data_IF_779760313082
#
_entry.id   IF_779760313082
#
_cell.length_a   1.000
_cell.length_b   1.000
_cell.length_c   1.000
_cell.angle_alpha   90.00
_cell.angle_beta   90.00
_cell.angle_gamma   90.00
#
_symmetry.space_group_name_H-M   'P 1'
#
loop_
_entity.id
_entity.type
_entity.pdbx_description
1 polymer ?
#
# COMPACT_ATOMS: atom_id res chain seq x y z
N UNK A 1 19.38 -21.84 -11.43
CA UNK A 1 20.50 -21.18 -11.01
C UNK A 1 19.94 -20.78 -9.53
N UNK A 2 20.87 -20.95 -8.26
CA UNK A 2 20.89 -20.51 -7.08
C UNK A 2 20.94 -19.14 -7.12
N UNK A 3 20.89 -18.34 -7.12
CA UNK A 3 21.11 -16.88 -6.28
C UNK A 3 20.62 -16.64 -4.76
N UNK A 4 22.16 -16.36 -4.49
CA UNK A 4 22.06 -15.60 -2.53
C UNK A 4 21.81 -14.24 -2.68
N UNK A 5 20.87 -13.75 -1.93
CA UNK A 5 20.84 -12.85 -2.12
C UNK A 5 21.94 -11.68 -1.30
N UNK A 6 22.44 -10.90 -2.07
CA UNK A 6 23.33 -10.07 -1.20
C UNK A 6 22.68 -8.79 -0.66
N UNK A 7 23.70 -8.37 0.20
CA UNK A 7 22.59 -7.17 1.05
C UNK A 7 23.03 -5.77 0.21
N UNK A 8 23.66 -5.72 -1.07
CA UNK A 8 23.81 -4.69 -1.99
C UNK A 8 22.55 -4.94 -3.19
N UNK A 9 22.05 -6.11 -3.47
CA UNK A 9 21.09 -6.15 -4.10
C UNK A 9 19.92 -5.82 -3.70
N UNK A 10 19.59 -5.67 -2.18
CA UNK A 10 18.40 -5.12 -1.74
C UNK A 10 17.82 -3.83 -1.79
N UNK A 11 19.22 -2.94 -1.63
CA UNK A 11 19.36 -1.22 -2.29
C UNK A 11 19.73 -0.74 -3.28
N UNK A 12 19.41 -1.60 -4.60
CA UNK A 12 19.24 -1.48 -5.82
C UNK A 12 18.02 -2.13 -6.73
N UNK A 13 16.69 -1.47 -6.57
CA UNK A 13 15.66 -1.40 -7.14
C UNK A 13 15.42 -0.98 -8.29
N UNK A 14 16.10 -0.75 -8.97
CA UNK A 14 15.89 -0.62 -10.08
C UNK A 14 15.47 -1.90 -11.38
N UNK A 15 13.71 -1.42 -11.49
CA UNK A 15 13.30 -2.83 -12.42
C UNK A 15 14.21 -3.03 -13.48
N UNK A 16 15.09 -3.10 -14.23
CA UNK A 16 15.84 -2.84 -15.46
C UNK A 16 16.94 -2.90 -15.29
N UNK A 17 17.55 -3.73 -14.26
CA UNK A 17 18.87 -3.89 -13.85
C UNK A 17 18.86 -5.66 -14.46
N UNK A 18 19.90 -6.44 -15.07
CA UNK A 18 20.38 -8.01 -15.34
C UNK A 18 20.07 -8.69 -13.75
N UNK A 19 20.38 -7.73 -12.54
CA UNK A 19 20.27 -8.48 -11.37
C UNK A 19 19.16 -8.57 -11.00
N UNK A 20 17.80 -7.59 -10.89
CA UNK A 20 16.68 -7.96 -10.85
C UNK A 20 15.94 -8.72 -10.97
N UNK A 21 15.95 -9.10 -12.63
CA UNK A 21 15.87 -9.98 -13.57
C UNK A 21 15.97 -11.64 -13.36
N UNK A 22 17.12 -11.52 -12.99
CA UNK A 22 17.98 -12.80 -12.46
C UNK A 22 17.40 -13.06 -10.86
N UNK A 23 17.39 -12.28 -10.12
CA UNK A 23 16.59 -12.74 -8.59
C UNK A 23 15.55 -12.75 -9.05
N UNK A 24 14.44 -12.49 -9.56
CA UNK A 24 12.95 -12.46 -9.46
C UNK A 24 12.61 -14.02 -10.94
N UNK A 25 13.27 -14.48 -11.74
CA UNK A 25 13.03 -15.71 -12.21
C UNK A 25 14.30 -16.76 -11.86
N UNK A 26 15.08 -16.65 -10.94
CA UNK A 26 16.08 -17.10 -10.39
C UNK A 26 15.19 -18.84 -10.02
N UNK A 27 15.96 -20.13 -10.57
CA UNK A 27 15.10 -21.28 -10.11
C UNK A 27 15.23 -21.51 -8.87
N UNK A 28 15.94 -20.97 -7.85
CA UNK A 28 16.20 -21.37 -6.42
C UNK A 28 17.19 -20.02 -6.07
N UNK A 29 16.45 -19.76 -4.49
CA UNK A 29 16.70 -18.09 -4.21
C UNK A 29 16.94 -18.50 -2.41
N UNK A 30 18.22 -17.98 -2.13
CA UNK A 30 18.58 -17.89 -1.18
C UNK A 30 18.68 -16.33 -0.14
N UNK A 31 18.30 -16.72 0.35
CA UNK A 31 17.88 -15.09 1.34
C UNK A 31 18.42 -15.07 3.22
N UNK A 32 18.98 -14.78 3.42
CA UNK A 32 19.77 -14.50 4.43
C UNK A 32 18.89 -13.40 5.59
N UNK A 33 17.99 -13.25 5.85
CA UNK A 33 17.56 -12.93 7.14
C UNK A 33 17.84 -12.01 8.12
N UNK A 34 18.88 -12.00 8.27
CA UNK A 34 20.32 -11.98 9.45
C UNK A 34 20.82 -10.57 9.22
N UNK A 35 20.46 -10.29 7.82
CA UNK A 35 21.30 -8.57 7.04
C UNK A 35 20.28 -7.99 7.19
N UNK A 36 18.90 -8.24 7.56
CA UNK A 36 18.04 -7.09 7.24
C UNK A 36 17.40 -5.93 8.30
N UNK A 37 17.43 -4.63 7.69
CA UNK A 37 16.84 -3.77 8.75
C UNK A 37 15.11 -3.67 8.17
N UNK A 38 14.56 -2.80 8.58
CA UNK A 38 12.93 -2.50 8.58
C UNK A 38 13.04 -2.49 7.11
N UNK A 39 13.59 -1.49 6.30
CA UNK A 39 13.76 -0.86 5.22
C UNK A 39 13.95 -2.20 4.79
N UNK A 40 14.71 -3.41 4.59
CA UNK A 40 15.19 -4.15 3.75
C UNK A 40 14.01 -5.53 3.88
N UNK A 41 13.16 -5.47 4.85
CA UNK A 41 12.30 -6.37 5.11
C UNK A 41 10.84 -5.98 3.80
N UNK A 42 10.72 -4.56 4.27
CA UNK A 42 9.71 -4.29 2.99
C UNK A 42 10.13 -4.73 1.52
N UNK A 43 11.33 -4.18 1.32
CA UNK A 43 12.01 -4.46 -0.13
C UNK A 43 11.90 -6.13 -0.15
N UNK A 44 12.04 -6.60 0.69
CA UNK A 44 12.51 -8.22 0.49
C UNK A 44 10.84 -8.72 0.20
N UNK A 45 10.18 -8.06 0.54
CA UNK A 45 8.32 -8.45 0.81
C UNK A 45 7.67 -7.90 -0.94
N UNK A 46 8.04 -6.90 -1.41
CA UNK A 46 8.46 -6.21 -3.06
C UNK A 46 9.18 -7.66 -3.27
N UNK A 47 9.91 -7.86 -3.68
CA UNK A 47 10.73 -8.77 -4.56
C UNK A 47 9.79 -10.32 -4.34
N UNK A 48 9.55 -10.65 -3.43
CA UNK A 48 8.65 -12.18 -3.08
C UNK A 48 7.44 -11.94 -3.43
N UNK A 49 6.91 -10.90 -3.40
CA UNK A 49 5.44 -10.56 -4.05
C UNK A 49 5.67 -10.32 -6.05
N UNK A 50 6.51 -10.19 -6.47
CA UNK A 50 6.88 -10.05 -7.54
C UNK A 50 7.26 -11.67 -8.29
N UNK A 51 8.22 -12.07 -7.16
CA UNK A 51 8.41 -13.79 -7.66
C UNK A 51 7.46 -14.37 -7.68
N UNK A 52 6.21 -14.60 -6.90
CA UNK A 52 5.17 -14.76 -6.89
C UNK A 52 4.10 -15.20 -8.59
N UNK A 53 4.03 -14.06 -8.79
CA UNK A 53 3.43 -13.89 -10.21
C UNK A 53 4.31 -14.44 -11.03
N UNK A 54 5.55 -14.73 -11.33
CA UNK A 54 6.09 -15.35 -11.97
C UNK A 54 6.32 -16.71 -11.81
N UNK A 55 5.97 -16.84 -10.77
CA UNK A 55 5.28 -18.77 -10.99
C UNK A 55 6.81 -19.36 -9.67
N UNK A 56 7.76 -17.94 -9.06
CA UNK A 56 8.64 -18.40 -8.34
C UNK A 56 8.38 -18.17 -7.07
N UNK A 57 7.50 -18.42 -6.35
CA UNK A 57 7.35 -18.15 -5.39
C UNK A 57 7.73 -19.44 -3.70
N UNK A 58 7.94 -20.93 -4.68
CA UNK A 58 8.04 -22.14 -4.19
C UNK A 58 9.22 -22.37 -3.86
N UNK A 59 10.35 -21.78 -4.68
CA UNK A 59 11.50 -22.11 -4.51
C UNK A 59 12.21 -21.30 -3.81
N UNK A 60 12.26 -20.90 -2.17
CA UNK A 60 12.99 -19.58 -1.73
C UNK A 60 13.32 -20.41 -0.16
N UNK A 61 14.52 -19.90 -0.25
CA UNK A 61 15.45 -20.98 1.30
C UNK A 61 15.94 -20.18 1.96
N UNK A 62 15.34 -20.00 2.94
CA UNK A 62 15.72 -18.65 3.78
C UNK A 62 15.89 -19.04 5.28
N UNK A 63 17.16 -18.09 5.24
CA UNK A 63 18.40 -18.43 6.75
C UNK A 63 18.31 -17.66 7.49
N UNK A 64 17.36 -18.22 8.83
CA UNK A 64 17.33 -17.12 9.82
C UNK A 64 17.61 -17.62 10.88
N UNK A 65 17.92 -16.61 11.90
CA UNK A 65 18.87 -16.60 13.34
C UNK A 65 17.30 -16.84 14.35
N UNK A 66 17.98 -17.32 15.24
CA UNK A 66 16.63 -17.54 16.39
C UNK A 66 16.37 -16.09 16.88
N UNK A 67 16.66 -15.13 16.30
CA UNK A 67 16.34 -13.81 16.79
C UNK A 67 15.13 -13.03 16.13
N UNK A 68 14.70 -13.87 15.26
CA UNK A 68 13.65 -13.29 13.97
C UNK A 68 12.55 -13.79 14.00
N UNK A 69 11.60 -15.12 14.87
CA UNK A 69 10.65 -15.76 14.81
C UNK A 69 9.39 -14.85 14.30
N UNK A 70 9.24 -13.57 14.32
CA UNK A 70 8.61 -12.45 14.02
C UNK A 70 8.31 -12.48 12.80
N UNK A 71 9.28 -12.46 11.78
CA UNK A 71 9.23 -11.80 10.73
C UNK A 71 9.08 -13.19 10.07
N UNK A 72 9.31 -13.99 10.44
CA UNK A 72 9.38 -15.67 9.83
C UNK A 72 7.42 -15.73 9.77
N UNK A 73 6.81 -15.21 10.89
CA UNK A 73 5.49 -15.83 11.07
C UNK A 73 4.61 -14.43 10.15
N UNK A 74 5.25 -13.27 10.14
CA UNK A 74 4.64 -12.42 9.11
C UNK A 74 4.77 -12.86 7.91
N UNK A 75 5.63 -13.49 7.51
CA UNK A 75 6.26 -14.37 6.08
C UNK A 75 5.27 -15.46 5.64
N UNK A 76 4.99 -16.18 6.74
CA UNK A 76 3.61 -17.21 6.63
C UNK A 76 2.53 -16.71 5.92
N UNK A 77 1.93 -15.42 6.82
CA UNK A 77 0.76 -14.77 7.17
C UNK A 77 0.67 -14.28 5.83
N UNK A 78 1.52 -13.80 5.02
CA UNK A 78 1.30 -12.78 3.58
C UNK A 78 1.75 -13.54 2.75
N UNK A 79 2.65 -14.46 2.59
CA UNK A 79 3.46 -15.14 1.29
C UNK A 79 2.48 -16.40 1.25
N UNK A 80 2.18 -16.91 -0.18
CA UNK A 80 2.20 -18.29 0.06
C UNK A 80 3.17 -19.11 -0.41
N UNK A 81 4.26 -19.01 0.83
CA UNK A 81 5.65 -19.60 1.30
C UNK A 81 5.17 -21.16 0.96
N UNK A 82 5.38 -22.17 0.22
CA UNK A 82 4.89 -23.33 0.52
C UNK A 82 6.25 -24.30 0.35
N UNK A 83 7.31 -23.75 0.67
CA UNK A 83 8.07 -24.43 1.94
C UNK A 83 8.91 -23.46 2.66
N UNK A 84 9.77 -23.99 3.57
CA UNK A 84 11.26 -23.11 4.39
C UNK A 84 11.29 -24.21 5.10
N UNK A 85 12.64 -24.25 5.01
CA UNK A 85 13.87 -24.63 6.11
C UNK A 85 14.52 -23.84 7.14
N UNK A 86 14.19 -23.98 8.52
CA UNK A 86 15.30 -22.83 8.92
C UNK A 86 16.44 -23.46 8.99
N UNK A 87 17.93 -22.85 8.37
CA UNK A 87 18.75 -22.77 8.45
C UNK A 87 19.90 -22.74 10.17
N UNK A 88 20.21 -23.59 10.79
CA UNK A 88 20.81 -23.01 12.27
C UNK A 88 22.37 -22.90 12.20
N UNK A 89 22.92 -22.14 11.57
CA UNK A 89 24.41 -22.09 11.20
C UNK A 89 24.27 -20.70 12.08
N UNK A 90 25.20 -21.10 13.35
CA UNK A 90 26.08 -20.04 14.20
C UNK A 90 27.43 -19.82 13.11
N UNK A 91 27.57 -18.31 13.32
CA UNK A 91 28.57 -17.80 12.10
C UNK A 91 29.56 -18.17 12.02
N UNK A 92 30.17 -17.95 10.67
CA UNK A 92 31.29 -18.04 10.20
C UNK A 92 31.69 -19.23 9.48
N UNK A 93 31.50 -20.32 9.31
CA UNK A 93 31.60 -21.75 8.35
C UNK A 93 30.42 -22.15 7.02
N UNK A 94 30.51 -22.51 6.05
CA UNK A 94 29.94 -22.63 5.15
C UNK A 94 28.96 -23.21 4.90
N UNK A 95 27.76 -23.11 4.18
CA UNK A 95 26.56 -24.58 4.55
C UNK A 95 27.57 -25.79 4.43
N UNK A 96 27.10 -26.67 5.76
CA UNK A 96 27.35 -27.67 5.74
C UNK A 96 26.87 -28.88 4.91
N UNK A 97 27.26 -30.08 4.23
CA UNK A 97 27.34 -30.76 3.43
C UNK A 97 25.52 -31.16 3.84
N UNK A 98 25.16 -31.55 4.39
CA UNK A 98 23.69 -31.45 4.75
C UNK A 98 22.60 -30.91 4.63
N UNK A 99 23.06 -29.63 4.58
CA UNK A 99 22.52 -28.49 4.41
C UNK A 99 22.27 -28.29 2.80
N UNK A 100 23.31 -28.23 1.52
CA UNK A 100 23.78 -28.46 0.62
C UNK A 100 22.74 -29.72 0.27
N UNK A 101 22.94 -30.84 0.70
CA UNK A 101 21.98 -31.87 0.48
C UNK A 101 20.21 -31.79 0.71
N UNK A 102 20.07 -31.02 1.48
CA UNK A 102 18.42 -30.45 1.80
C UNK A 102 18.31 -29.22 0.50
N UNK A 103 18.80 -28.65 0.35
CA UNK A 103 18.77 -27.49 -0.87
C UNK A 103 18.51 -27.95 -1.82
N UNK A 104 19.25 -29.56 -2.42
CA UNK A 104 19.56 -30.50 -3.74
C UNK A 104 18.02 -30.61 -3.52
N UNK A 105 17.52 -31.03 -2.71
CA UNK A 105 16.31 -32.03 -2.79
C UNK A 105 15.23 -30.68 -2.70
N UNK A 106 15.50 -29.97 -1.96
CA UNK A 106 13.99 -28.19 -2.12
C UNK A 106 14.35 -27.93 -3.22
N UNK A 107 15.37 -28.03 -4.50
CA UNK A 107 15.38 -27.63 -5.84
C UNK A 107 14.79 -28.54 -7.01
N UNK A 108 14.89 -30.10 -6.36
CA UNK A 108 14.18 -31.46 -7.36
C UNK A 108 12.95 -31.36 -6.85
N UNK A 109 12.51 -30.86 -5.11
CA UNK A 109 10.65 -30.84 -5.52
C UNK A 109 10.06 -29.66 -5.84
N UNK A 110 10.82 -28.75 -5.58
CA UNK A 110 9.95 -27.26 -6.78
C UNK A 110 10.13 -27.35 -8.16
N UNK A 111 11.35 -27.98 -8.81
CA UNK A 111 11.40 -28.11 -9.99
C UNK A 111 9.81 -29.09 -10.32
N UNK A 112 9.99 -30.22 -9.73
CA UNK A 112 8.54 -31.14 -9.74
C UNK A 112 7.05 -30.03 -9.77
N UNK A 113 7.02 -29.06 -8.75
CA UNK A 113 5.97 -28.23 -8.89
C UNK A 113 5.26 -27.16 -9.99
N UNK A 114 6.77 -26.74 -10.28
CA UNK A 114 6.52 -25.83 -11.71
C UNK A 114 5.97 -26.54 -12.33
N UNK A 115 5.89 -28.13 -12.83
CA UNK A 115 5.46 -28.77 -14.09
C UNK A 115 3.89 -28.92 -13.60
N UNK A 116 3.69 -28.85 -12.48
CA UNK A 116 1.97 -28.81 -12.37
C UNK A 116 1.22 -27.59 -12.40
N UNK A 117 1.86 -26.48 -11.83
CA UNK A 117 1.23 -25.34 -11.69
C UNK A 117 0.96 -24.72 -13.42
N UNK A 118 2.25 -24.99 -14.53
CA UNK A 118 1.80 -24.05 -15.37
C UNK A 118 0.21 -24.82 -16.74
N UNK A 119 -0.37 -25.81 -15.87
CA UNK A 119 -1.72 -26.54 -16.28
C UNK A 119 -2.68 -25.41 -15.50
N UNK A 120 -2.54 -24.75 -14.51
CA UNK A 120 -3.66 -24.09 -13.69
C UNK A 120 -3.68 -22.44 -13.69
N UNK A 121 -2.66 -21.75 -13.94
CA UNK A 121 -2.66 -20.34 -13.72
C UNK A 121 -3.17 -19.31 -14.59
N UNK A 122 -3.66 -19.61 -15.69
CA UNK A 122 -4.21 -19.03 -17.01
C UNK A 122 -5.59 -18.29 -16.35
N UNK A 123 -6.03 -18.45 -15.21
CA UNK A 123 -7.39 -17.72 -14.31
C UNK A 123 -7.94 -17.81 -13.32
N UNK A 124 -6.89 -16.62 -13.04
CA UNK A 124 -8.14 -15.26 -11.46
C UNK A 124 -6.87 -14.63 -10.90
N UNK A 125 -7.11 -13.56 -11.64
CA UNK A 125 -5.98 -12.54 -10.83
C UNK A 125 -6.39 -11.19 -11.73
N UNK A 126 -7.90 -10.75 -11.86
CA UNK A 126 -8.22 -10.03 -11.81
C UNK A 126 -8.21 -8.94 -11.23
N UNK A 127 -7.63 -7.79 -11.13
CA UNK A 127 -7.42 -6.79 -10.59
C UNK A 127 -9.07 -6.41 -10.02
N UNK A 128 -8.76 -6.62 -8.18
CA UNK A 128 -9.29 -5.90 -7.19
C UNK A 128 -9.39 -4.67 -7.03
N UNK A 129 -8.83 -3.05 -7.69
CA UNK A 129 -8.65 -1.64 -7.32
C UNK A 129 -9.74 -1.21 -6.99
N UNK A 130 -10.57 -1.42 -6.09
CA UNK A 130 -11.77 -0.93 -5.67
C UNK A 130 -12.68 -1.95 -6.46
N UNK A 131 -13.22 -2.58 -5.67
CA UNK A 131 -14.65 -3.40 -6.49
C UNK A 131 -15.40 -1.83 -6.30
N UNK A 132 -15.90 -1.98 -7.46
CA UNK A 132 -16.98 -0.25 -7.13
C UNK A 132 -17.95 -1.22 -6.89
N UNK A 133 -18.38 -0.50 -5.51
CA UNK A 133 -19.91 -0.56 -5.35
C UNK A 133 -20.79 -0.87 -6.57
N UNK A 134 -20.87 -2.23 -6.73
CA UNK A 134 -21.64 -2.64 -7.92
C UNK A 134 -23.05 -2.35 -8.17
N UNK A 135 -23.80 -1.17 -8.85
CA UNK A 135 -24.80 -1.10 -8.53
C UNK A 135 -25.89 -1.09 -10.07
N UNK A 136 -26.60 -1.67 -10.60
CA UNK A 136 -27.10 -1.57 -11.96
C UNK A 136 -27.85 -0.19 -11.67
N UNK A 137 -28.31 0.31 -11.10
CA UNK A 137 -28.99 1.53 -10.49
C UNK A 137 -28.30 2.40 -11.86
N UNK A 138 -29.15 3.47 -12.75
CA UNK A 138 -28.78 4.44 -13.38
C UNK A 138 -28.37 5.83 -12.85
N UNK A 139 -28.85 6.20 -11.54
CA UNK A 139 -28.99 6.60 -10.52
C UNK A 139 -26.94 6.60 -10.28
N UNK A 140 -27.00 5.12 -10.00
CA UNK A 140 -25.51 5.34 -9.52
C UNK A 140 -24.31 5.19 -10.44
N UNK A 141 -24.65 4.92 -11.55
CA UNK A 141 -23.50 5.23 -12.62
C UNK A 141 -23.97 6.68 -13.03
N UNK A 142 -24.37 7.39 -13.02
CA UNK A 142 -24.77 9.35 -12.93
C UNK A 142 -23.88 9.57 -12.02
N UNK A 143 -24.24 9.36 -10.85
CA UNK A 143 -23.20 9.89 -9.83
C UNK A 143 -22.17 9.19 -9.96
N UNK A 144 -21.59 8.17 -10.08
CA UNK A 144 -19.92 7.75 -10.59
C UNK A 144 -19.38 8.83 -11.81
N UNK A 145 -20.10 9.12 -12.91
CA UNK A 145 -19.60 9.64 -13.73
C UNK A 145 -19.54 11.59 -13.62
N UNK A 146 -20.23 11.90 -12.60
CA UNK A 146 -20.25 13.40 -12.12
C UNK A 146 -19.22 12.92 -10.86
N UNK A 147 -18.88 12.24 -10.54
CA UNK A 147 -17.27 12.09 -9.26
C UNK A 147 -16.46 11.96 -10.11
N UNK A 148 -16.33 11.43 -10.99
CA UNK A 148 -14.97 11.25 -11.85
C UNK A 148 -15.03 12.46 -12.72
N UNK A 149 -15.80 13.21 -12.99
CA UNK A 149 -15.89 14.98 -13.51
C UNK A 149 -15.38 15.67 -12.33
N UNK A 150 -15.41 15.49 -11.21
CA UNK A 150 -15.20 16.33 -10.13
C UNK A 150 -16.59 17.44 -9.77
N UNK A 151 -17.59 16.96 -10.33
CA UNK A 151 -18.63 17.67 -9.84
C UNK A 151 -19.42 17.59 -8.55
N UNK A 152 -18.98 17.78 -7.69
CA UNK A 152 -19.27 17.15 -6.80
C UNK A 152 -20.49 18.11 -5.70
N UNK A 153 -20.68 19.34 -6.36
CA UNK A 153 -22.10 20.57 -5.87
C UNK A 153 -23.35 19.72 -6.70
N UNK A 154 -23.11 19.19 -7.91
CA UNK A 154 -23.89 18.40 -8.43
C UNK A 154 -24.30 17.08 -8.26
N UNK A 155 -23.33 16.82 -7.57
CA UNK A 155 -23.78 14.96 -6.79
C UNK A 155 -24.66 15.26 -5.36
N UNK A 156 -24.33 16.11 -4.72
CA UNK A 156 -24.78 16.75 -3.92
C UNK A 156 -26.23 17.47 -3.92
N UNK A 157 -26.16 18.30 -4.62
CA UNK A 157 -27.71 19.01 -5.47
C UNK A 157 -28.72 17.73 -5.59
N UNK A 158 -28.07 16.68 -6.28
CA UNK A 158 -28.84 15.28 -6.87
C UNK A 158 -29.78 14.69 -6.31
N UNK A 159 -28.36 14.13 -5.10
CA UNK A 159 -28.89 13.14 -4.58
C UNK A 159 -30.26 14.10 -2.98
N UNK A 160 -29.84 15.37 -2.71
CA UNK A 160 -31.02 16.10 -1.88
C UNK A 160 -32.02 16.75 -2.49
N UNK A 161 -32.24 16.34 -3.65
CA UNK A 161 -33.66 16.67 -4.13
C UNK A 161 -34.58 15.44 -4.62
N UNK A 162 -33.88 13.96 -4.58
CA UNK A 162 -34.57 13.39 -4.38
C UNK A 162 -35.67 13.34 -3.95
N UNK A 163 -37.31 12.50 -4.42
CA UNK A 163 -37.92 12.23 -4.18
C UNK A 163 -38.32 11.25 -2.79
N UNK A 164 -37.18 9.88 -3.14
CA UNK A 164 -37.17 8.83 -2.69
C UNK A 164 -35.67 9.07 -1.59
N UNK A 165 -35.12 10.48 -1.32
CA UNK A 165 -33.50 10.72 -0.83
C UNK A 165 -33.51 9.17 0.22
N UNK A 166 -34.15 9.13 1.26
CA UNK A 166 -34.35 7.80 2.21
C UNK A 166 -33.70 6.51 1.72
N UNK A 167 -34.67 5.80 0.43
CA UNK A 167 -34.75 4.79 -0.22
C UNK A 167 -33.45 4.83 -0.58
N UNK A 168 -32.85 6.02 -1.60
CA UNK A 168 -31.51 6.00 -2.27
C UNK A 168 -30.53 5.81 -1.79
N UNK A 169 -30.61 6.52 -0.70
CA UNK A 169 -29.51 6.38 0.50
C UNK A 169 -29.24 4.61 0.71
N UNK A 170 -30.05 3.71 1.07
CA UNK A 170 -29.63 2.27 1.34
C UNK A 170 -28.83 1.78 0.16
N UNK A 171 -28.83 2.23 -1.29
CA UNK A 171 -27.59 2.00 -1.73
C UNK A 171 -26.56 2.08 -1.39
N UNK A 172 -25.88 1.49 -1.31
CA UNK A 172 -23.93 1.43 -0.84
C UNK A 172 -23.12 2.47 -1.86
N UNK A 173 -23.76 2.78 -3.26
CA UNK A 173 -22.79 3.88 -4.04
C UNK A 173 -23.46 5.09 -4.00
N UNK A 174 -24.50 5.14 -3.99
CA UNK A 174 -25.34 6.58 -4.11
C UNK A 174 -24.78 6.88 -2.76
N UNK A 175 -25.07 6.35 -1.05
CA UNK A 175 -24.62 6.42 -0.32
C UNK A 175 -22.73 7.28 -0.42
N UNK A 176 -21.75 6.21 -0.61
CA UNK A 176 -20.69 6.28 -0.86
C UNK A 176 -20.58 7.75 -1.91
N UNK A 177 -20.76 8.20 -2.96
CA UNK A 177 -20.64 8.75 -3.69
C UNK A 177 -21.35 10.18 -2.99
N UNK A 178 -22.32 10.28 -2.40
CA UNK A 178 -22.97 11.53 -1.83
C UNK A 178 -22.01 11.78 -0.57
N UNK A 179 -21.54 11.08 0.24
CA UNK A 179 -21.27 11.72 1.10
C UNK A 179 -19.24 11.47 0.60
N UNK A 180 -19.09 11.04 -0.20
CA UNK A 180 -17.82 11.54 -1.06
C UNK A 180 -17.40 12.95 -1.54
N UNK A 181 -18.95 13.51 -2.24
CA UNK A 181 -19.33 14.45 -2.64
C UNK A 181 -19.02 15.48 -1.38
N UNK A 182 -19.46 15.57 -0.48
CA UNK A 182 -19.87 16.00 0.96
C UNK A 182 -18.30 16.25 1.43
N UNK A 183 -17.85 15.56 1.47
CA UNK A 183 -16.61 15.11 1.82
C UNK A 183 -15.17 16.02 1.44
N UNK A 184 -15.59 16.16 -0.18
CA UNK A 184 -14.88 17.05 -1.31
C UNK A 184 -15.47 18.41 -1.20
N UNK A 185 -16.14 19.16 -0.78
CA UNK A 185 -16.92 20.39 -0.48
C UNK A 185 -15.93 20.92 0.48
N UNK A 186 -15.86 22.27 -0.13
CA UNK A 186 -15.24 23.26 0.50
C UNK A 186 -16.01 23.65 1.77
N UNK A 187 -16.80 23.53 2.17
CA UNK A 187 -17.69 23.84 3.16
C UNK A 187 -17.61 23.07 4.11
N UNK A 188 -17.40 23.79 5.29
CA UNK A 188 -17.67 22.56 6.96
C UNK A 188 -19.00 22.08 7.60
N UNK A 189 -19.86 22.87 6.92
CA UNK A 189 -21.09 22.24 7.43
C UNK A 189 -21.40 20.72 6.75
N UNK A 190 -21.05 21.24 5.38
CA UNK A 190 -21.10 19.80 4.69
C UNK A 190 -20.18 18.32 5.04
N UNK A 191 -18.95 18.61 5.28
CA UNK A 191 -17.94 17.78 5.70
C UNK A 191 -18.49 17.35 6.94
N UNK A 192 -19.49 17.80 8.24
CA UNK A 192 -19.89 17.45 9.83
C UNK A 192 -20.97 16.81 8.98
N UNK A 193 -21.77 17.23 7.82
CA UNK A 193 -23.08 16.12 7.61
C UNK A 193 -22.80 14.89 6.60
N UNK A 194 -21.52 14.87 6.36
CA UNK A 194 -20.55 13.55 6.02
C UNK A 194 -20.45 12.98 7.15
N UNK A 195 -20.28 13.40 7.97
CA UNK A 195 -19.19 12.60 8.93
C UNK A 195 -20.84 12.41 9.93
N UNK A 196 -22.07 13.05 10.17
CA UNK A 196 -23.02 12.68 10.69
C UNK A 196 -23.19 10.85 10.24
N UNK A 197 -23.58 11.20 8.71
CA UNK A 197 -24.02 10.40 7.85
C UNK A 197 -23.16 8.89 8.35
N UNK A 198 -22.45 9.12 8.03
CA UNK A 198 -21.10 7.62 8.24
C UNK A 198 -21.22 7.60 9.92
N UNK A 199 -21.27 8.18 10.73
CA UNK A 199 -21.41 7.71 12.52
C UNK A 199 -22.76 7.74 12.44
N UNK A 200 -23.56 7.87 11.80
CA UNK A 200 -25.07 7.08 12.17
C UNK A 200 -25.18 5.76 11.40
N UNK A 201 -24.49 5.31 10.25
CA UNK A 201 -24.60 4.24 9.47
C UNK A 201 -23.48 3.13 9.88
N UNK A 202 -22.56 3.46 10.90
CA UNK A 202 -21.97 2.34 11.86
C UNK A 202 -22.30 2.18 12.95
N UNK A 203 -23.47 3.30 13.14
CA UNK A 203 -24.05 2.89 14.47
C UNK A 203 -25.02 2.39 14.58
N UNK A 204 -26.29 2.24 13.26
CA UNK A 204 -27.45 1.83 12.84
C UNK A 204 -27.53 1.25 11.87
N UNK A 205 -26.92 1.36 10.95
CA UNK A 205 -26.53 0.10 9.98
C UNK A 205 -26.78 -1.14 9.59
N UNK A 206 -26.54 -1.78 8.63
CA UNK A 206 -26.62 -3.15 8.62
C UNK A 206 -25.48 -3.40 9.22
N UNK A 207 -25.47 -4.83 9.45
CA UNK A 207 -24.48 -5.69 10.32
C UNK A 207 -23.05 -5.59 9.53
N UNK A 208 -23.48 -5.42 7.83
CA UNK A 208 -22.40 -5.14 7.16
C UNK A 208 -21.50 -4.07 6.69
N UNK A 209 -20.15 -4.28 8.10
CA UNK A 209 -19.63 -2.58 7.56
C UNK A 209 -19.09 -2.89 6.12
N UNK A 210 -18.82 -1.45 5.38
CA UNK A 210 -18.01 -1.30 4.22
C UNK A 210 -17.02 -0.42 4.79
N UNK A 211 -16.07 -1.35 4.02
CA UNK A 211 -14.53 -0.61 4.43
C UNK A 211 -14.50 1.03 3.58
N UNK A 212 -14.79 0.85 2.44
CA UNK A 212 -15.05 1.97 1.62
C UNK A 212 -15.66 3.15 2.29
N UNK A 213 -16.91 3.31 3.38
CA UNK A 213 -17.00 4.05 4.11
C UNK A 213 -16.16 4.45 5.65
N UNK A 214 -15.47 3.22 5.87
CA UNK A 214 -14.81 3.37 6.94
C UNK A 214 -13.62 4.39 6.52
N UNK A 215 -13.09 4.12 5.58
CA UNK A 215 -12.15 4.97 4.94
C UNK A 215 -12.17 6.45 4.66
N UNK A 216 -13.57 6.67 4.53
CA UNK A 216 -14.72 7.68 4.18
C UNK A 216 -14.05 8.59 5.48
N UNK A 217 -14.61 8.28 6.27
CA UNK A 217 -14.45 8.47 7.85
C UNK A 217 -13.00 9.10 8.37
N UNK A 218 -12.24 7.84 7.95
CA UNK A 218 -10.76 8.30 8.55
C UNK A 218 -10.02 9.41 7.52
N UNK A 219 -10.53 9.57 6.14
CA UNK A 219 -10.32 10.69 5.29
C UNK A 219 -10.62 11.92 5.37
N UNK A 220 -11.69 12.37 6.44
CA UNK A 220 -12.83 13.50 7.35
C UNK A 220 -12.08 13.90 8.29
N UNK A 221 -11.67 12.93 9.07
CA UNK A 221 -10.88 12.97 9.95
C UNK A 221 -9.06 13.32 10.07
N UNK A 222 -8.62 12.81 8.56
CA UNK A 222 -7.58 12.97 8.82
C UNK A 222 -7.36 14.53 7.83
N UNK A 223 -8.33 15.31 7.03
CA UNK A 223 -8.62 15.79 6.47
C UNK A 223 -8.99 17.56 7.77
N UNK A 224 -9.42 17.25 8.29
CA UNK A 224 -9.54 18.06 9.74
C UNK A 224 -8.28 18.32 10.61
N UNK A 225 -7.64 17.20 10.56
CA UNK A 225 -6.14 16.75 11.37
C UNK A 225 -5.20 17.99 10.43
N UNK A 226 -5.31 17.78 9.26
CA UNK A 226 -4.06 18.12 8.46
C UNK A 226 -4.76 19.87 7.86
N UNK A 227 -5.94 20.65 8.53
CA UNK A 227 -6.16 21.94 8.53
C UNK A 227 -5.76 22.50 9.62
N UNK A 228 -5.52 21.82 10.71
CA UNK A 228 -5.05 22.39 12.23
C UNK A 228 -4.12 21.22 12.77
N UNK A 229 -3.06 20.94 12.74
CA UNK A 229 -2.71 19.77 13.37
C UNK A 229 -2.19 19.91 14.64
N UNK A 230 -2.11 21.38 15.17
CA UNK A 230 -2.02 21.31 16.33
C UNK A 230 -3.21 21.14 17.22
N UNK A 231 -4.62 21.59 16.85
CA UNK A 231 -5.46 21.86 17.43
C UNK A 231 -6.50 20.57 17.57
N UNK A 232 -6.17 19.81 15.99
CA UNK A 232 -7.12 18.91 16.16
C UNK A 232 -6.38 17.03 16.16
N UNK A 233 -5.25 17.12 17.26
CA UNK A 233 -4.60 15.82 17.67
C UNK A 233 -5.74 14.92 17.68
N UNK A 234 -7.05 14.76 18.35
CA UNK A 234 -8.20 13.92 18.64
C UNK A 234 -8.52 13.19 17.00
N UNK A 235 -8.54 14.27 15.91
CA UNK A 235 -8.59 14.06 14.97
C UNK A 235 -7.63 13.11 14.24
N UNK A 236 -6.80 12.83 14.66
CA UNK A 236 -5.69 12.04 14.20
C UNK A 236 -5.85 10.49 14.89
N UNK A 237 -6.25 10.61 16.17
CA UNK A 237 -6.63 9.55 16.44
C UNK A 237 -7.72 9.04 15.87
N UNK A 238 -8.64 9.70 16.17
CA UNK A 238 -10.00 9.12 15.19
C UNK A 238 -9.62 8.88 13.59
N UNK A 239 -8.89 9.34 12.90
CA UNK A 239 -8.81 8.90 11.62
C UNK A 239 -7.89 7.75 11.78
N UNK A 240 -6.67 7.30 12.48
CA UNK A 240 -6.07 6.02 13.02
C UNK A 240 -7.01 4.77 13.51
N UNK A 241 -7.75 5.50 14.32
CA UNK A 241 -9.44 4.61 14.66
C UNK A 241 -10.30 3.64 13.27
N UNK A 242 -10.48 4.87 12.36
CA UNK A 242 -11.18 4.62 11.31
C UNK A 242 -10.37 3.60 10.32
N UNK A 243 -9.16 4.22 10.29
CA UNK A 243 -8.32 3.59 8.62
C UNK A 243 -8.01 1.79 9.40
N UNK A 244 -7.71 1.92 10.41
CA UNK A 244 -6.99 0.76 11.47
C UNK A 244 -8.81 -0.33 11.27
N UNK A 245 -9.98 0.00 11.67
CA UNK A 245 -11.05 -0.66 11.31
C UNK A 245 -11.76 -0.80 9.91
N UNK A 246 -10.64 -0.23 8.84
CA UNK A 246 -11.51 -0.77 7.43
C UNK A 246 -10.32 -1.94 7.37
N UNK A 247 -9.00 -1.67 7.41
CA UNK A 247 -7.90 -2.34 7.37
C UNK A 247 -7.98 -4.20 7.83
N UNK A 248 -8.64 -3.92 8.88
CA UNK A 248 -8.99 -4.98 9.70
C UNK A 248 -10.35 -5.58 9.50
N UNK A 249 -11.45 -5.07 8.43
CA UNK A 249 -12.72 -5.95 7.85
C UNK A 249 -12.35 -5.90 6.45
N UNK A 250 -11.27 -5.29 5.74
CA UNK A 250 -10.73 -5.71 4.52
C UNK A 250 -9.29 -5.01 3.87
N UNK A 251 -8.38 -5.53 4.59
CA UNK A 251 -6.71 -5.38 4.08
C UNK A 251 -6.83 -4.89 2.33
N UNK A 252 -6.26 -3.86 2.59
CA UNK A 252 -6.07 -2.66 1.13
C UNK A 252 -4.96 -1.87 1.24
N UNK A 253 -4.63 -1.47 0.02
CA UNK A 253 -3.51 -0.93 -0.36
C UNK A 253 -3.78 1.24 0.34
N UNK A 254 -4.81 1.02 0.06
CA UNK A 254 -5.72 2.50 0.39
C UNK A 254 -6.02 2.46 1.83
N UNK A 255 -6.84 1.51 2.52
CA UNK A 255 -6.56 1.53 4.25
C UNK A 255 -5.30 1.66 4.87
N UNK A 256 -4.72 0.67 4.57
CA UNK A 256 -2.98 0.63 4.46
C UNK A 256 -1.86 1.59 5.12
N UNK A 257 -2.26 1.96 3.51
CA UNK A 257 -0.98 3.32 3.58
C UNK A 257 -1.34 4.80 4.44
N UNK A 258 -2.19 4.99 4.66
CA UNK A 258 -3.00 5.70 5.28
C UNK A 258 -3.09 5.75 6.75
N UNK A 259 -3.52 4.34 7.33
CA UNK A 259 -3.08 4.20 8.58
C UNK A 259 -1.44 3.87 8.75
N UNK A 260 -0.52 3.86 7.69
CA UNK A 260 0.91 3.19 8.57
C UNK A 260 1.12 4.65 8.24
N UNK A 261 0.75 5.83 7.29
CA UNK A 261 1.12 7.33 7.24
C UNK A 261 0.69 8.03 8.66
N UNK A 262 -0.65 7.67 9.02
CA UNK A 262 -1.17 8.36 10.67
C UNK A 262 -0.70 7.74 11.46
N UNK A 263 0.29 6.54 11.29
CA UNK A 263 1.14 6.06 13.06
C UNK A 263 2.28 6.29 12.41
N UNK A 264 2.74 6.58 11.67
CA UNK A 264 4.33 7.51 11.66
C UNK A 264 3.90 8.93 12.18
N UNK A 265 2.96 9.59 11.74
CA UNK A 265 3.06 10.95 12.24
C UNK A 265 3.09 11.21 13.83
N UNK A 266 1.24 9.65 13.94
CA UNK A 266 1.72 9.94 15.48
C UNK A 266 2.74 9.82 16.50
N UNK A 267 4.22 9.45 15.68
CA UNK A 267 5.24 9.26 16.69
C UNK A 267 5.66 7.68 16.49
N UNK A 268 4.94 7.30 15.93
CA UNK A 268 5.22 5.42 16.00
C UNK A 268 6.74 5.29 15.37
N UNK A 269 7.27 4.27 16.25
CA UNK A 269 8.33 3.55 15.48
C UNK A 269 8.31 2.48 14.77
N UNK A 270 8.76 2.21 13.45
CA UNK A 270 8.82 1.11 12.38
C UNK A 270 9.52 0.21 13.90
N UNK A 271 10.65 -0.14 14.35
CA UNK A 271 11.66 -0.64 14.85
C UNK A 271 10.28 -1.07 16.40
N UNK A 272 9.56 -0.61 16.63
CA UNK A 272 8.86 -0.72 18.05
C UNK A 272 7.23 -1.14 17.49
N UNK A 273 6.75 -0.55 16.95
CA UNK A 273 5.64 -0.74 16.76
C UNK A 273 4.99 -2.04 15.81
N UNK A 274 4.48 -3.08 16.28
CA UNK A 274 3.80 -4.34 15.23
C UNK A 274 3.14 -4.28 14.61
N UNK A 275 2.00 -3.70 14.80
CA UNK A 275 1.25 -3.42 13.56
C UNK A 275 1.28 -2.04 12.40
N UNK A 276 2.33 -1.32 12.39
CA UNK A 276 2.99 -0.57 11.69
C UNK A 276 4.21 -1.20 11.14
N UNK A 277 4.99 -2.42 11.56
CA UNK A 277 5.65 -3.77 10.92
C UNK A 277 4.83 -4.67 9.37
N UNK A 278 3.44 -4.77 10.20
CA UNK A 278 2.85 -5.66 9.67
C UNK A 278 2.02 -4.75 8.64
N UNK A 279 1.78 -3.94 8.13
CA UNK A 279 0.88 -3.14 7.39
C UNK A 279 2.03 -2.90 6.57
N UNK A 280 3.49 -2.20 7.15
CA UNK A 280 4.39 -2.17 5.80
C UNK A 280 4.46 -3.23 4.88
N UNK A 281 4.89 -4.42 5.91
CA UNK A 281 5.08 -5.93 4.66
C UNK A 281 4.19 -5.99 4.04
N UNK A 282 2.69 -6.01 4.40
CA UNK A 282 2.27 -6.38 3.71
C UNK A 282 1.89 -5.39 2.53
N UNK A 283 1.83 -3.66 2.27
CA UNK A 283 1.89 -2.85 1.02
C UNK A 283 2.84 -3.41 0.13
N UNK A 284 4.40 -3.24 0.75
CA UNK A 284 4.73 -3.65 0.09
C UNK A 284 5.00 -5.36 -0.82
N UNK A 285 4.35 -6.26 -0.16
CA UNK A 285 4.21 -7.10 -1.08
C UNK A 285 3.15 -7.42 -2.34
N UNK A 286 2.40 -6.56 -1.56
CA UNK A 286 0.61 -6.61 -2.74
C UNK A 286 1.77 -5.12 -3.70
N UNK A 287 2.07 -4.74 -3.33
CA UNK A 287 2.24 -3.73 -4.62
C UNK A 287 3.44 -4.40 -5.55
N UNK A 288 4.24 -5.41 -4.90
CA UNK A 288 5.24 -6.37 -5.65
C UNK A 288 4.71 -7.53 -6.55
N UNK A 289 3.41 -7.70 -6.38
CA UNK A 289 2.62 -8.50 -7.05
C UNK A 289 2.22 -8.09 -8.00
N UNK A 290 1.42 -6.48 -7.79
CA UNK A 290 0.71 -5.72 -8.96
C UNK A 290 2.24 -5.17 -10.06
N UNK A 291 3.32 -5.38 -9.50
CA UNK A 291 4.30 -5.23 -10.51
C UNK A 291 4.85 -5.52 -11.28
N UNK A 292 5.11 -7.46 -11.38
CA UNK A 292 5.32 -8.29 -11.82
C UNK A 292 4.42 -8.54 -12.78
N UNK A 293 3.46 -7.74 -13.12
CA UNK A 293 2.31 -7.96 -14.26
C UNK A 293 2.46 -7.03 -15.43
N UNK A 294 2.44 -6.66 -16.47
CA UNK A 294 2.26 -6.04 -17.46
C UNK A 294 1.41 -4.67 -16.94
N UNK A 295 1.10 -4.56 -16.00
CA UNK A 295 -0.06 -3.87 -15.43
C UNK A 295 0.51 -2.70 -14.50
N UNK A 296 1.57 -2.48 -14.25
CA UNK A 296 2.06 -1.06 -13.86
C UNK A 296 1.25 0.29 -14.51
N UNK A 297 0.47 0.26 -14.71
CA UNK A 297 -0.65 1.13 -15.36
C UNK A 297 -1.43 2.03 -14.22
N UNK A 298 -2.13 1.31 -12.92
CA UNK A 298 -2.61 2.01 -12.19
C UNK A 298 -1.94 3.54 -11.28
N UNK A 299 -2.24 4.32 -11.63
CA UNK A 299 -1.40 5.44 -10.85
C UNK A 299 -1.92 5.09 -9.19
N UNK A 300 -2.85 4.64 -8.74
CA UNK A 300 -3.05 4.33 -6.95
C UNK A 300 -2.06 3.51 -6.91
N UNK A 301 -1.15 2.27 -7.24
CA UNK A 301 -0.05 1.32 -6.94
C UNK A 301 1.10 2.69 -7.26
N UNK A 302 1.56 3.43 -7.50
CA UNK A 302 2.50 4.30 -7.70
C UNK A 302 2.30 5.40 -6.64
N UNK A 303 0.85 5.68 -6.53
CA UNK A 303 0.86 6.72 -5.67
C UNK A 303 1.44 6.51 -3.94
N UNK A 304 0.89 5.03 -3.69
CA UNK A 304 1.04 4.30 -2.81
C UNK A 304 2.64 3.70 -2.27
N UNK A 305 3.05 3.33 -4.06
CA UNK A 305 4.60 3.27 -3.39
C UNK A 305 5.42 4.29 -3.38
N UNK A 306 5.14 5.80 -3.86
CA UNK A 306 5.89 7.10 -3.90
C UNK A 306 5.61 7.08 -2.29
N UNK A 307 4.39 7.32 -1.61
CA UNK A 307 4.15 7.14 0.25
C UNK A 307 4.75 6.35 0.93
N UNK A 308 5.11 5.49 0.46
CA UNK A 308 5.92 4.62 1.51
C UNK A 308 7.19 4.52 1.40
N UNK A 309 7.73 4.51 0.15
CA UNK A 309 8.93 5.00 -0.31
C UNK A 309 10.25 6.48 0.80
N UNK A 310 8.85 7.47 0.78
CA UNK A 310 8.82 8.70 1.17
C UNK A 310 8.66 8.27 3.13
N UNK A 311 8.18 7.45 3.39
CA UNK A 311 8.23 7.05 4.80
C UNK A 311 9.40 6.28 4.87
N UNK A 312 10.02 5.62 4.22
CA UNK A 312 10.89 4.52 4.33
C UNK A 312 12.49 5.74 4.00
N UNK A 313 12.34 6.53 3.35
CA UNK A 313 13.11 7.86 3.01
C UNK A 313 14.05 7.28 1.66
N UNK A 314 13.76 6.35 0.88
CA UNK A 314 13.93 5.42 -0.34
C UNK A 314 14.38 6.61 -0.95
N UNK A 315 14.98 7.67 -1.06
CA UNK A 315 15.13 9.14 -1.80
C UNK A 315 15.55 8.52 -3.66
N UNK A 316 16.48 7.61 -3.70
CA UNK A 316 15.98 6.94 -5.64
C UNK A 316 14.80 6.47 -5.67
N UNK A 317 14.07 6.03 -5.21
CA UNK A 317 12.80 5.51 -5.71
C UNK A 317 11.66 6.27 -5.68
N UNK A 318 11.54 7.20 -5.03
CA UNK A 318 10.47 8.37 -4.74
C UNK A 318 11.18 9.45 -5.67
N UNK A 319 12.01 9.58 -6.42
CA UNK A 319 12.09 10.10 -7.44
C UNK A 319 12.37 9.87 -8.84
N UNK A 320 12.63 8.36 -8.75
CA UNK A 320 11.83 7.56 -10.11
C UNK A 320 10.44 7.58 -10.37
N UNK A 321 9.83 7.26 -8.92
CA UNK A 321 8.41 7.72 -9.04
C UNK A 321 7.91 8.52 -9.29
N UNK A 322 8.17 9.79 -8.97
CA UNK A 322 7.95 10.96 -9.50
C UNK A 322 8.11 11.19 -10.89
N UNK A 323 9.31 10.69 -11.50
CA UNK A 323 9.52 10.62 -13.14
C UNK A 323 8.50 9.91 -13.68
N UNK A 324 7.37 8.82 -12.95
CA UNK A 324 6.95 8.25 -13.74
C UNK A 324 5.77 9.18 -13.73
N UNK A 325 4.85 9.66 -12.83
CA UNK A 325 3.71 10.31 -12.56
C UNK A 325 3.57 11.34 -13.62
N UNK A 326 4.95 11.91 -13.63
CA UNK A 326 5.07 13.12 -14.59
C UNK A 326 5.29 12.61 -15.83
N UNK A 327 5.73 11.81 -16.47
CA UNK A 327 5.58 11.03 -17.53
C UNK A 327 4.23 10.86 -17.79
N UNK A 328 3.39 10.23 -17.22
CA UNK A 328 1.44 9.99 -17.29
C UNK A 328 1.38 10.81 -15.91
N UNK A 329 0.77 11.75 -16.24
CA UNK A 329 -0.20 12.75 -15.10
C UNK A 329 -1.14 12.02 -14.81
N UNK A 330 -2.21 12.21 -13.46
CA UNK A 330 -3.39 11.17 -12.81
C UNK A 330 -4.54 12.67 -13.12
N UNK A 331 -5.35 12.33 -13.18
CA UNK A 331 -6.53 13.15 -12.89
C UNK A 331 -6.28 14.47 -12.06
N UNK A 332 -6.30 15.47 -11.74
CA UNK A 332 -6.04 16.38 -10.84
C UNK A 332 -6.16 15.85 -9.33
N UNK A 333 -7.78 15.61 -9.26
CA UNK A 333 -8.22 15.41 -7.78
C UNK A 333 -6.93 14.26 -7.06
N UNK A 334 -6.71 13.11 -8.21
CA UNK A 334 -5.75 12.06 -7.47
C UNK A 334 -4.61 12.71 -6.78
N UNK A 335 -4.09 13.20 -7.94
CA UNK A 335 -2.27 14.19 -7.44
C UNK A 335 -2.58 15.35 -6.34
N UNK A 336 -3.69 15.85 -6.31
CA UNK A 336 -4.13 16.11 -5.50
C UNK A 336 -3.86 15.94 -4.06
N UNK A 337 -4.92 14.66 -4.14
CA UNK A 337 -5.04 13.97 -2.67
C UNK A 337 -3.53 13.50 -2.64
N UNK A 338 -2.57 12.67 -3.42
CA UNK A 338 -1.32 12.18 -2.85
C UNK A 338 0.02 13.53 -2.76
N UNK A 339 0.12 14.68 -3.38
CA UNK A 339 0.42 15.85 -2.52
C UNK A 339 0.08 16.24 -1.14
N UNK A 340 -1.49 16.24 -0.59
CA UNK A 340 -1.66 16.19 0.73
C UNK A 340 -0.58 15.44 1.78
N UNK A 341 -0.96 14.01 1.13
CA UNK A 341 -0.01 13.11 1.70
C UNK A 341 1.27 13.13 2.01
N UNK A 342 2.05 13.22 0.76
CA UNK A 342 3.57 13.80 0.91
C UNK A 342 3.56 14.96 1.48
N UNK A 343 3.20 16.56 1.54
CA UNK A 343 3.12 17.33 2.41
C UNK A 343 3.22 17.36 3.91
N UNK A 344 2.24 16.09 4.63
CA UNK A 344 1.92 15.81 5.65
C UNK A 344 3.22 15.13 5.91
N UNK A 345 3.81 14.01 5.32
CA UNK A 345 4.98 13.08 5.90
C UNK A 345 5.80 14.10 6.02
N UNK A 346 6.47 15.05 5.06
CA UNK A 346 7.50 15.63 4.91
C UNK A 346 7.24 17.01 5.91
N UNK A 347 6.42 17.18 6.38
CA UNK A 347 6.24 18.50 7.56
C UNK A 347 6.47 17.28 8.85
N UNK A 348 6.43 16.50 8.99
CA UNK A 348 6.75 15.41 10.03
C UNK A 348 7.96 15.55 9.92
N UNK A 349 8.87 14.90 9.05
CA UNK A 349 10.24 14.97 9.17
C UNK A 349 10.81 15.82 8.99
N UNK A 350 10.74 16.91 8.86
CA UNK A 350 10.96 18.03 9.13
C UNK A 350 11.45 18.21 10.33
N UNK A 351 10.30 18.44 11.40
CA UNK A 351 10.07 18.18 12.71
C UNK A 351 10.89 17.85 14.10
N UNK A 352 11.35 16.51 12.82
CA UNK A 352 11.26 15.24 13.90
C UNK A 352 13.17 15.53 13.49
N UNK A 353 13.22 15.58 12.05
CA UNK A 353 14.77 15.07 11.84
C UNK A 353 15.36 16.26 11.58
N UNK A 354 15.11 17.57 11.79
CA UNK A 354 16.20 18.71 11.45
C UNK A 354 16.83 18.71 10.12
N UNK A 355 16.36 17.48 9.33
CA UNK A 355 16.79 17.33 7.84
C UNK A 355 17.39 18.66 7.30
N UNK A 356 18.67 18.60 6.95
CA UNK A 356 19.36 19.81 6.29
C UNK A 356 18.42 19.53 4.89
N UNK A 357 17.89 20.86 4.34
CA UNK A 357 17.57 20.50 3.05
C UNK A 357 18.45 20.57 1.82
N UNK A 358 19.53 20.98 2.23
CA UNK A 358 21.26 20.87 0.86
C UNK A 358 21.31 19.11 0.54
N UNK A 359 21.27 18.68 1.74
CA UNK A 359 21.03 17.12 2.02
C UNK A 359 20.26 15.99 0.94
N UNK A 360 19.25 16.41 0.98
CA UNK A 360 17.91 16.20 -0.04
C UNK A 360 17.66 16.85 -1.21
N UNK A 361 18.29 17.57 -1.85
CA UNK A 361 18.27 18.76 -2.99
C UNK A 361 17.32 17.85 -3.95
N UNK A 362 17.74 16.64 -4.36
CA UNK A 362 17.07 15.79 -5.46
C UNK A 362 15.79 15.41 -5.21
N UNK A 363 15.53 15.17 -4.07
CA UNK A 363 14.17 15.22 -3.16
C UNK A 363 13.47 16.14 -3.76
N UNK A 364 13.66 17.58 -3.03
CA UNK A 364 12.86 18.23 -3.04
C UNK A 364 12.52 18.85 -4.37
N UNK A 365 13.82 18.82 -5.38
CA UNK A 365 13.24 19.17 -6.55
C UNK A 365 12.51 18.19 -7.35
N UNK A 366 12.76 17.29 -7.36
CA UNK A 366 11.83 16.39 -8.18
C UNK A 366 9.95 16.37 -7.61
N UNK A 367 10.32 16.72 -6.09
CA UNK A 367 8.56 17.10 -5.14
C UNK A 367 8.26 18.16 -5.70
N UNK A 368 8.91 19.42 -6.10
CA UNK A 368 8.62 20.60 -6.68
C UNK A 368 8.24 20.84 -7.80
N UNK A 369 8.55 19.97 -8.97
CA UNK A 369 8.46 19.47 -10.58
C UNK A 369 7.16 18.90 -10.27
N UNK A 370 6.13 17.79 -9.42
CA UNK A 370 5.25 17.31 -9.37
C UNK A 370 4.45 18.25 -9.01
N UNK A 371 4.50 19.41 -7.82
CA UNK A 371 3.93 20.22 -7.71
C UNK A 371 3.54 21.15 -8.75
N UNK A 372 4.38 21.39 -9.11
CA UNK A 372 4.05 21.73 -10.71
C UNK A 372 3.32 21.57 -11.62
N UNK A 373 3.53 20.23 -11.94
CA UNK A 373 2.65 19.44 -12.73
C UNK A 373 0.81 19.41 -12.64
N UNK A 374 1.03 19.47 -10.78
CA UNK A 374 -0.23 19.69 -10.67
C UNK A 374 -1.43 21.06 -10.71
N UNK A 375 -0.77 22.23 -11.06
CA UNK A 375 -0.99 23.55 -10.99
C UNK A 375 -0.86 23.83 -12.61
N UNK A 376 -0.93 23.34 -13.47
CA UNK A 376 -0.80 23.56 -15.17
C UNK A 376 -2.23 22.36 -15.63
#
# INVERSE_FOLDING_TARGET
>A
MLIRLRESFLLQQVEDTEEFWRFQTADVTLIDLNILGWKREMLLFFHLGVREILGQGANILLSVSAREEKLLDDLKDTCTILHYEPIQGDGEEGCSPEILLEIHNAISQASKKRIRTNHEVESSARLKIFEPLNSDSELAKTLSSLRESEKYQNIINLVENLPDYEDAMTDPQVMYSYVFALSRSNCAQAKDKALEILLSYNRNGPQVTLPELLCLSGRIYKDKFQECPKENRQCLDDAIQWYRKAFEVKPSLFAGINLLTLLVIKGEQFLKNSELKEIGIRLSYWLGKRHGTDSFINYWDLATWLELNLLSENVPEVVSTVEKITLRPPKPWCLASTLKNIDMILNFQQERMNLDPQSHSALYASLRNLKECAQG
#
